data_IF_871916363863
#
_entry.id   IF_871916363863
#
_cell.length_a   1.000
_cell.length_b   1.000
_cell.length_c   1.000
_cell.angle_alpha   90.00
_cell.angle_beta   90.00
_cell.angle_gamma   90.00
#
_symmetry.space_group_name_H-M   'P 1'
#
loop_
_entity.id
_entity.type
_entity.pdbx_description
1 polymer ?
#
# COMPACT_ATOMS: atom_id res chain seq x y z
N UNK A 1 -21.89 -1.35 22.20
CA UNK A 1 -20.95 -2.03 22.21
C UNK A 1 -20.10 -1.39 20.79
N UNK A 2 -19.86 -0.30 20.36
CA UNK A 2 -19.30 -0.21 19.06
C UNK A 2 -18.03 -0.10 19.01
N UNK A 3 -18.05 -1.73 18.62
CA UNK A 3 -16.41 -1.42 17.86
C UNK A 3 -16.10 -0.90 16.29
N UNK A 4 -15.75 0.47 16.82
CA UNK A 4 -15.93 1.59 15.42
C UNK A 4 -14.77 0.77 14.28
N UNK A 5 -14.78 -0.17 13.88
CA UNK A 5 -14.85 -0.93 12.35
C UNK A 5 -15.68 -0.94 11.49
N UNK A 6 -15.77 0.42 10.61
CA UNK A 6 -16.77 0.56 9.36
C UNK A 6 -15.72 -0.57 8.84
N UNK A 7 -16.51 -1.10 8.38
CA UNK A 7 -16.52 -2.15 7.15
C UNK A 7 -17.07 -1.33 5.47
N UNK A 8 -16.54 -0.63 5.27
CA UNK A 8 -16.85 0.33 4.23
C UNK A 8 -16.42 -0.72 3.37
N UNK A 9 -17.65 -1.25 2.72
CA UNK A 9 -17.78 -2.41 1.50
C UNK A 9 -17.60 -1.12 0.37
N UNK A 10 -17.42 0.58 0.27
CA UNK A 10 -16.85 1.20 -0.94
C UNK A 10 -15.53 1.05 -1.08
N UNK A 11 -15.22 1.22 -2.56
CA UNK A 11 -15.14 2.09 -3.04
C UNK A 11 -15.25 2.03 -4.70
N UNK A 12 -15.95 1.15 -5.23
CA UNK A 12 -16.55 1.40 -6.83
C UNK A 12 -15.60 0.80 -7.37
N UNK A 13 -15.52 1.08 -8.48
CA UNK A 13 -14.55 0.67 -9.64
C UNK A 13 -13.10 1.35 -9.41
N UNK A 14 -11.80 0.50 -8.76
CA UNK A 14 -10.86 1.47 -8.42
C UNK A 14 -10.10 1.33 -10.29
N UNK A 15 -10.17 2.95 -10.95
CA UNK A 15 -9.25 2.63 -12.46
C UNK A 15 -8.19 3.85 -11.98
N UNK A 16 -7.26 2.50 -12.12
CA UNK A 16 -6.04 3.19 -12.60
C UNK A 16 -6.10 3.80 -13.90
N UNK A 17 -5.25 5.16 -13.47
CA UNK A 17 -4.70 5.73 -15.01
C UNK A 17 -4.13 5.16 -15.51
N UNK A 18 -4.22 5.39 -17.16
CA UNK A 18 -2.80 5.12 -17.82
C UNK A 18 -1.51 5.25 -17.48
N UNK A 19 -0.91 4.21 -17.89
CA UNK A 19 0.62 4.38 -17.71
C UNK A 19 0.72 4.57 -15.88
N UNK A 20 0.41 4.13 -15.03
CA UNK A 20 0.08 3.82 -13.64
C UNK A 20 0.69 1.99 -13.31
N UNK A 21 1.36 2.79 -12.16
CA UNK A 21 1.94 1.41 -11.02
C UNK A 21 1.50 1.44 -10.05
N UNK A 22 1.27 0.22 -9.07
CA UNK A 22 1.27 -0.24 -7.81
C UNK A 22 1.94 -0.69 -7.14
N UNK A 23 2.75 -0.10 -6.07
CA UNK A 23 3.71 -1.14 -5.69
C UNK A 23 3.17 -1.37 -3.41
N UNK A 24 3.33 -2.36 -3.21
CA UNK A 24 2.43 -2.77 -1.55
C UNK A 24 4.04 -2.91 -1.25
N UNK A 25 4.24 -1.90 -0.20
CA UNK A 25 5.32 -2.13 0.88
C UNK A 25 5.10 -2.78 2.33
N UNK A 26 5.40 -3.72 2.94
CA UNK A 26 4.29 -4.23 4.12
C UNK A 26 5.46 -3.59 5.37
N UNK A 27 5.03 -3.36 6.49
CA UNK A 27 5.56 -2.28 7.56
C UNK A 27 5.48 -2.95 8.66
N UNK A 28 6.37 -3.23 9.53
CA UNK A 28 6.60 -3.49 10.83
C UNK A 28 6.14 -2.24 11.53
N UNK A 29 6.07 -2.33 13.11
CA UNK A 29 5.27 -1.11 14.21
C UNK A 29 6.68 -0.12 13.77
N UNK A 30 7.74 -0.03 13.64
CA UNK A 30 8.34 1.03 13.48
C UNK A 30 8.71 1.49 12.12
N UNK A 31 7.82 0.94 10.94
CA UNK A 31 7.32 1.13 9.78
C UNK A 31 8.78 0.79 8.53
N UNK A 32 9.73 -0.11 9.30
CA UNK A 32 10.58 -0.57 8.35
C UNK A 32 9.82 -1.84 7.45
N UNK A 33 10.35 -1.87 6.22
CA UNK A 33 9.57 -2.29 5.18
C UNK A 33 10.46 -4.08 5.06
N UNK A 34 9.50 -4.80 5.18
CA UNK A 34 9.69 -6.24 5.41
C UNK A 34 9.59 -7.17 4.34
N UNK A 35 10.30 -8.16 4.23
CA UNK A 35 11.41 -8.65 3.35
C UNK A 35 10.24 -9.39 2.54
N UNK A 36 10.21 -9.14 1.41
CA UNK A 36 9.20 -10.63 0.65
C UNK A 36 10.16 -12.26 0.52
N UNK A 37 9.83 -13.28 0.46
CA UNK A 37 8.65 -13.37 0.66
C UNK A 37 8.17 -13.56 2.39
N UNK A 38 7.10 -12.70 2.91
CA UNK A 38 6.74 -12.58 3.78
C UNK A 38 6.11 -13.87 4.44
N UNK A 39 6.91 -14.43 6.15
CA UNK A 39 6.58 -15.84 6.75
C UNK A 39 5.26 -15.78 7.09
N UNK A 40 4.75 -16.45 7.74
CA UNK A 40 3.89 -16.66 8.65
C UNK A 40 4.14 -16.00 10.28
N UNK A 41 5.56 -16.11 10.42
CA UNK A 41 6.20 -15.60 11.77
C UNK A 41 5.96 -13.43 11.02
N UNK A 42 6.60 -13.21 10.53
CA UNK A 42 6.52 -12.10 10.27
C UNK A 42 5.17 -11.09 10.27
N UNK A 43 3.87 -12.15 9.46
CA UNK A 43 2.26 -11.71 9.49
C UNK A 43 1.87 -11.83 10.80
N UNK A 44 2.67 -12.47 11.77
CA UNK A 44 2.05 -12.46 13.40
C UNK A 44 2.66 -11.64 13.98
N UNK A 45 4.38 -11.56 14.08
CA UNK A 45 4.96 -10.90 14.88
C UNK A 45 5.16 -9.70 14.50
N UNK A 46 5.32 -8.71 13.49
CA UNK A 46 5.99 -8.35 12.83
C UNK A 46 4.92 -7.07 11.80
N UNK A 47 3.94 -7.35 11.30
CA UNK A 47 3.30 -6.97 9.88
C UNK A 47 2.42 -5.90 10.97
N UNK A 48 2.25 -4.84 10.48
CA UNK A 48 1.88 -4.08 11.11
C UNK A 48 0.95 -2.79 10.27
N UNK A 49 1.25 -2.44 9.34
CA UNK A 49 0.93 -0.99 8.13
C UNK A 49 0.92 -2.06 6.76
N UNK A 50 0.60 -1.16 5.73
CA UNK A 50 0.91 -1.60 4.16
C UNK A 50 0.49 -0.13 3.93
N UNK A 51 1.82 0.13 3.22
CA UNK A 51 2.20 1.82 2.68
C UNK A 51 1.67 1.20 1.03
N UNK A 52 0.91 1.90 0.19
CA UNK A 52 0.87 1.53 -1.14
C UNK A 52 0.97 2.94 -1.92
N UNK A 53 1.82 2.68 -2.97
CA UNK A 53 2.52 3.97 -3.29
C UNK A 53 1.69 3.50 -4.94
N UNK A 54 1.31 4.98 -5.73
CA UNK A 54 1.05 4.58 -6.93
C UNK A 54 1.91 5.64 -7.75
N UNK A 55 2.41 5.15 -8.85
CA UNK A 55 2.87 6.00 -9.61
C UNK A 55 2.36 6.17 -10.94
N UNK A 56 2.17 7.39 -11.45
CA UNK A 56 1.63 7.85 -13.20
C UNK A 56 2.82 8.29 -13.97
N UNK A 57 3.43 7.69 -15.10
CA UNK A 57 4.19 8.36 -15.32
C UNK A 57 3.97 9.31 -16.90
N UNK A 58 3.74 10.48 -16.92
CA UNK A 58 3.47 11.23 -17.66
C UNK A 58 3.83 10.81 -19.46
N UNK A 59 3.10 10.83 -20.41
CA UNK A 59 3.08 10.78 -21.63
C UNK A 59 4.03 11.63 -22.05
N UNK A 60 4.34 12.48 -21.72
CA UNK A 60 4.99 13.86 -22.23
C UNK A 60 6.23 14.10 -21.27
N UNK A 61 7.49 13.96 -21.73
CA UNK A 61 8.98 14.57 -21.41
C UNK A 61 9.01 15.59 -20.62
N UNK A 62 9.63 16.20 -19.61
CA UNK A 62 10.06 17.42 -18.89
C UNK A 62 10.91 18.22 -20.23
N UNK A 63 11.10 19.18 -20.18
CA UNK A 63 11.89 19.75 -21.02
C UNK A 63 13.36 18.86 -21.18
N UNK A 64 13.81 18.37 -20.01
CA UNK A 64 15.25 17.54 -19.63
C UNK A 64 15.39 16.55 -20.65
N UNK A 65 14.12 16.02 -21.36
CA UNK A 65 13.92 14.62 -21.89
C UNK A 65 13.64 13.31 -21.13
N UNK A 66 13.34 13.75 -19.79
CA UNK A 66 12.73 12.82 -18.80
C UNK A 66 11.38 12.68 -18.84
N UNK A 67 10.44 11.85 -18.60
CA UNK A 67 8.76 11.94 -18.47
C UNK A 67 8.74 12.39 -16.92
N UNK A 68 8.26 13.38 -16.51
CA UNK A 68 7.25 13.27 -15.05
C UNK A 68 6.77 12.24 -14.70
N UNK A 69 7.02 11.87 -13.40
CA UNK A 69 6.60 10.67 -12.83
C UNK A 69 5.64 11.57 -11.47
N UNK A 70 4.38 11.21 -11.27
CA UNK A 70 3.49 11.55 -10.12
C UNK A 70 3.55 10.42 -9.27
N UNK A 71 3.89 10.35 -7.64
CA UNK A 71 4.09 9.56 -7.06
C UNK A 71 2.87 10.37 -5.61
N UNK A 72 2.13 9.43 -5.86
CA UNK A 72 1.07 9.36 -4.54
C UNK A 72 1.57 7.89 -3.43
N UNK A 73 1.40 8.06 -2.32
CA UNK A 73 1.54 7.28 -1.10
C UNK A 73 0.76 7.27 -0.13
N UNK A 74 0.14 6.08 0.64
CA UNK A 74 -0.76 6.04 1.61
C UNK A 74 0.01 4.86 2.33
N UNK A 75 -0.36 5.34 3.59
CA UNK A 75 0.14 4.14 4.79
C UNK A 75 -1.59 3.65 5.52
N UNK A 76 -1.83 2.56 5.17
CA UNK A 76 -2.98 1.97 6.33
C UNK A 76 -2.13 0.64 7.15
N UNK A 77 -2.84 1.24 8.96
CA UNK A 77 -3.13 0.44 9.65
C UNK A 77 -3.53 -1.03 9.93
N UNK A 78 -3.09 -2.27 9.86
CA UNK A 78 -3.64 -3.34 9.45
C UNK A 78 -3.93 -3.85 11.09
N UNK A 79 -5.36 -4.23 11.51
CA UNK A 79 -5.79 -4.35 12.55
C UNK A 79 -6.24 -5.57 12.73
N UNK A 80 -6.56 -5.79 13.63
CA UNK A 80 -7.17 -7.49 14.13
C UNK A 80 -6.63 -8.47 13.25
N UNK A 81 -5.42 -8.84 13.00
CA UNK A 81 -4.51 -9.51 12.31
C UNK A 81 -4.98 -11.17 13.22
N UNK A 82 -6.17 -11.47 13.15
CA UNK A 82 -6.34 -12.55 13.26
C UNK A 82 -5.92 -14.08 12.78
N UNK A 83 -5.02 -14.37 12.93
CA UNK A 83 -4.26 -15.93 12.63
C UNK A 83 -4.77 -16.56 13.48
N UNK A 84 -6.13 -17.32 13.27
CA UNK A 84 -6.48 -18.46 13.95
C UNK A 84 -5.32 -19.51 13.20
N UNK A 85 -4.79 -20.19 14.13
CA UNK A 85 -3.50 -21.24 14.08
C UNK A 85 -3.54 -21.77 12.60
#
# INVERSE_FOLDING_TARGET
>A
DGSGITRDSGFGTVLMGPNSTMELTYLDMDGNTLTLPITNTDVINSLRAIRVTVNLTSEQSLSTGTPYIATVSQTFGLRNLNYLY
#
